data_IF_800743781077
#
_entry.id   IF_800743781077
#
_cell.length_a   1.000
_cell.length_b   1.000
_cell.length_c   1.000
_cell.angle_alpha   90.00
_cell.angle_beta   90.00
_cell.angle_gamma   90.00
#
_symmetry.space_group_name_H-M   'P 1'
#
loop_
_entity.id
_entity.type
_entity.pdbx_description
1 polymer ?
#
# COMPACT_ATOMS: atom_id res chain seq x y z
N UNK A 1 -14.05 21.42 2.77
CA UNK A 1 -14.48 21.12 1.38
C UNK A 1 -13.56 20.00 1.62
N UNK A 2 -12.41 19.27 1.29
CA UNK A 2 -12.04 18.04 0.79
C UNK A 2 -12.40 16.99 1.65
N UNK A 3 -13.53 17.10 2.94
CA UNK A 3 -14.24 16.03 3.48
C UNK A 3 -15.69 15.68 2.55
N UNK A 4 -15.62 16.69 1.87
CA UNK A 4 -17.41 16.34 0.93
C UNK A 4 -16.78 15.53 0.12
N UNK A 5 -15.18 15.54 -0.81
CA UNK A 5 -14.94 14.55 -1.86
C UNK A 5 -14.59 13.09 -1.29
N UNK A 6 -14.48 13.05 0.47
CA UNK A 6 -14.55 11.35 0.80
C UNK A 6 -15.57 10.96 0.82
N UNK A 7 -17.11 11.04 0.63
CA UNK A 7 -18.09 10.83 0.99
C UNK A 7 -19.13 10.73 0.12
N UNK A 8 -19.24 10.09 -1.33
CA UNK A 8 -20.36 9.68 -2.43
C UNK A 8 -20.35 10.94 -3.55
N UNK A 9 -19.20 12.15 -3.87
CA UNK A 9 -19.18 13.09 -4.49
C UNK A 9 -18.63 13.17 -5.71
N UNK A 10 -17.40 11.74 -5.76
CA UNK A 10 -17.03 11.93 -6.52
C UNK A 10 -17.18 11.79 -7.92
N UNK A 11 -16.80 12.76 -8.67
CA UNK A 11 -17.40 12.85 -10.38
C UNK A 11 -15.87 11.52 -11.03
N UNK A 12 -16.48 10.51 -11.29
CA UNK A 12 -15.70 9.44 -11.99
C UNK A 12 -15.97 9.45 -13.16
N UNK A 13 -17.11 10.45 -14.25
CA UNK A 13 -17.04 10.75 -15.69
C UNK A 13 -15.94 11.09 -15.99
N UNK A 14 -14.90 12.04 -15.88
CA UNK A 14 -13.48 12.35 -16.29
C UNK A 14 -12.38 11.42 -16.52
N UNK A 15 -12.97 9.89 -15.54
CA UNK A 15 -11.93 9.18 -15.82
C UNK A 15 -12.08 8.33 -16.92
N UNK A 16 -11.10 8.04 -17.87
CA UNK A 16 -11.69 7.98 -19.30
C UNK A 16 -12.29 6.82 -19.84
N UNK A 17 -11.22 5.63 -18.53
CA UNK A 17 -11.71 4.13 -19.03
C UNK A 17 -12.92 3.82 -18.02
N UNK A 18 -13.57 4.99 -16.55
CA UNK A 18 -14.57 4.71 -16.05
C UNK A 18 -15.46 5.56 -16.54
N UNK A 19 -15.64 6.61 -17.13
CA UNK A 19 -16.77 6.99 -17.66
C UNK A 19 -17.66 6.33 -18.59
N UNK A 20 -17.36 5.02 -19.32
CA UNK A 20 -17.98 4.54 -20.33
C UNK A 20 -18.70 3.59 -19.24
N UNK A 21 -18.18 3.47 -18.28
CA UNK A 21 -18.73 2.14 -17.67
C UNK A 21 -20.29 2.35 -16.19
N UNK A 22 -21.29 1.47 -16.53
CA UNK A 22 -22.21 2.84 -15.62
C UNK A 22 -21.76 2.02 -14.26
N UNK A 23 -20.70 1.23 -13.71
CA UNK A 23 -20.28 1.15 -12.18
C UNK A 23 -18.66 1.87 -11.64
N UNK A 24 -18.79 2.70 -12.26
CA UNK A 24 -17.30 3.24 -12.41
C UNK A 24 -16.59 3.50 -10.86
N UNK A 25 -17.61 3.41 -9.70
CA UNK A 25 -17.23 3.87 -8.38
C UNK A 25 -16.60 2.28 -8.27
N UNK A 26 -17.53 1.44 -8.45
CA UNK A 26 -16.59 -0.30 -7.95
C UNK A 26 -15.55 -0.23 -8.67
N UNK A 27 -15.46 -0.20 -9.67
CA UNK A 27 -14.03 -0.54 -10.48
C UNK A 27 -12.84 0.50 -9.93
N UNK A 28 -13.13 1.44 -9.16
CA UNK A 28 -12.06 2.30 -8.48
C UNK A 28 -11.87 1.81 -7.39
N UNK A 29 -12.85 1.31 -6.55
CA UNK A 29 -12.52 0.92 -5.52
C UNK A 29 -11.64 -0.59 -5.52
N UNK A 30 -12.31 -1.36 -6.62
CA UNK A 30 -11.56 -2.70 -6.68
C UNK A 30 -9.96 -2.60 -7.32
N UNK A 31 -9.78 -1.19 -8.07
CA UNK A 31 -8.40 -1.11 -8.35
C UNK A 31 -7.66 -0.66 -7.12
N UNK A 32 -7.90 0.35 -6.50
CA UNK A 32 -7.37 0.49 -4.93
C UNK A 32 -7.48 -0.42 -3.77
N UNK A 33 -8.29 -1.79 -4.13
CA UNK A 33 -8.03 -2.95 -2.92
C UNK A 33 -7.36 -3.13 -3.13
N UNK A 34 -7.05 -3.84 -4.86
CA UNK A 34 -5.91 -4.56 -5.60
C UNK A 34 -4.66 -4.43 -5.13
N UNK A 35 -4.59 -2.71 -5.68
CA UNK A 35 -2.79 -2.12 -5.37
C UNK A 35 -2.65 -2.50 -3.64
N UNK A 36 -3.82 -1.91 -2.99
CA UNK A 36 -2.84 -1.94 -1.66
C UNK A 36 -3.10 -2.90 -1.12
N UNK A 37 -3.62 -4.03 -1.40
CA UNK A 37 -3.37 -5.43 -1.40
C UNK A 37 -1.98 -6.19 -1.49
N UNK A 38 -1.66 -6.30 -3.40
CA UNK A 38 -0.57 -5.79 -3.71
C UNK A 38 0.86 -5.44 -2.19
N UNK A 39 0.67 -3.91 -2.26
CA UNK A 39 1.88 -3.22 -1.25
C UNK A 39 1.53 -4.48 -0.02
N UNK A 40 0.46 -4.41 0.60
CA UNK A 40 0.01 -4.76 1.55
C UNK A 40 0.78 -6.67 2.08
N UNK A 41 0.96 -7.10 0.97
CA UNK A 41 1.24 -8.49 0.31
C UNK A 41 2.98 -8.49 0.78
N UNK A 42 3.81 -7.42 -0.05
CA UNK A 42 4.77 -7.29 -0.02
C UNK A 42 5.44 -7.33 1.43
N UNK A 43 5.15 -6.08 2.23
CA UNK A 43 5.45 -5.80 3.48
C UNK A 43 5.61 -6.33 4.34
N UNK A 44 3.92 -7.97 4.61
CA UNK A 44 4.36 -8.68 4.88
C UNK A 44 5.09 -9.93 4.73
N UNK A 45 5.43 -10.23 3.68
CA UNK A 45 6.51 -10.72 3.07
C UNK A 45 7.63 -10.41 3.40
N UNK A 46 7.85 -9.61 3.66
CA UNK A 46 9.32 -8.99 3.77
C UNK A 46 9.31 -8.91 5.35
N UNK A 47 8.59 -8.66 6.28
CA UNK A 47 8.53 -8.31 7.91
C UNK A 47 8.33 -9.82 8.23
N UNK A 48 7.85 -10.78 7.48
CA UNK A 48 8.26 -12.11 8.25
C UNK A 48 8.94 -12.84 7.99
N UNK A 49 9.99 -12.85 6.68
CA UNK A 49 11.08 -13.00 6.52
C UNK A 49 12.21 -12.55 7.48
N UNK A 50 12.41 -11.34 7.54
CA UNK A 50 13.25 -10.85 8.78
C UNK A 50 13.11 -10.91 9.89
N UNK A 51 11.43 -11.39 10.53
CA UNK A 51 11.31 -11.73 11.87
C UNK A 51 11.84 -13.41 11.91
N UNK A 52 11.62 -14.31 10.72
CA UNK A 52 11.88 -15.69 10.65
C UNK A 52 13.87 -15.83 10.58
N UNK A 53 14.08 -15.17 10.41
CA UNK A 53 15.55 -14.29 10.05
C UNK A 53 16.26 -14.43 11.65
N UNK A 54 15.88 -13.23 12.43
CA UNK A 54 16.29 -12.83 13.62
C UNK A 54 15.61 -14.38 14.58
N UNK A 55 15.06 -14.93 14.36
CA UNK A 55 14.72 -16.38 15.12
C UNK A 55 15.11 -17.59 14.82
N UNK A 56 15.72 -17.41 13.76
CA UNK A 56 16.82 -18.37 13.16
C UNK A 56 18.33 -18.62 13.73
N UNK A 57 18.57 -16.97 13.91
CA UNK A 57 19.84 -16.57 14.51
C UNK A 57 19.55 -16.72 16.08
N UNK A 58 19.03 -16.28 16.56
CA UNK A 58 18.76 -16.24 17.78
C UNK A 58 17.53 -16.96 18.26
N UNK A 59 17.40 -18.31 18.30
CA UNK A 59 16.16 -18.78 18.81
C UNK A 59 15.57 -19.30 20.66
N UNK A 60 16.66 -18.25 21.43
CA UNK A 60 16.01 -17.82 22.68
C UNK A 60 15.87 -16.61 22.84
N UNK A 61 15.94 -15.45 21.80
CA UNK A 61 14.88 -14.37 21.83
C UNK A 61 13.87 -14.23 22.25
N UNK A 62 13.63 -13.31 23.60
CA UNK A 62 12.25 -12.74 24.26
C UNK A 62 11.23 -12.24 23.09
N UNK A 63 9.91 -12.46 23.03
CA UNK A 63 9.27 -12.23 21.84
C UNK A 63 9.21 -10.56 22.34
N UNK A 64 9.28 -9.99 22.92
CA UNK A 64 9.15 -8.49 22.97
C UNK A 64 10.25 -7.73 22.55
N UNK A 65 11.68 -8.39 22.80
CA UNK A 65 12.82 -7.76 22.03
C UNK A 65 12.58 -8.32 20.55
N UNK A 66 11.81 -9.49 20.29
CA UNK A 66 11.36 -9.45 18.76
C UNK A 66 10.41 -8.81 18.21
N UNK A 67 9.43 -8.33 18.80
CA UNK A 67 8.45 -7.35 18.51
C UNK A 67 8.92 -5.94 17.79
N UNK A 68 9.94 -5.71 19.29
CA UNK A 68 10.31 -4.34 19.08
C UNK A 68 11.53 -4.42 17.69
N UNK A 69 12.14 -5.47 17.63
CA UNK A 69 13.16 -5.50 16.18
C UNK A 69 12.49 -5.43 15.08
N UNK A 70 11.13 -5.83 14.87
CA UNK A 70 10.27 -6.49 13.83
C UNK A 70 9.92 -5.22 13.66
N UNK A 71 9.40 -4.65 14.51
CA UNK A 71 8.91 -2.55 14.10
C UNK A 71 9.77 -2.09 13.50
N UNK A 72 10.99 -1.89 14.16
CA UNK A 72 12.22 -1.03 13.33
C UNK A 72 12.34 -1.39 11.64
N UNK A 73 12.49 -2.64 11.71
CA UNK A 73 12.67 -3.13 10.54
C UNK A 73 11.26 -2.81 9.33
N UNK A 74 10.46 -2.87 10.41
CA UNK A 74 8.88 -2.43 9.59
C UNK A 74 8.85 -0.90 9.01
N UNK A 75 9.52 -0.07 9.90
CA UNK A 75 9.57 1.57 10.03
C UNK A 75 10.30 1.80 8.81
N UNK A 76 11.62 1.33 8.48
CA UNK A 76 12.65 0.81 7.44
C UNK A 76 11.95 0.91 6.09
N UNK A 77 11.08 -0.26 5.94
CA UNK A 77 10.55 -1.13 4.60
C UNK A 77 9.18 0.23 4.31
N UNK A 78 8.49 0.75 5.60
CA UNK A 78 7.34 1.69 5.44
C UNK A 78 7.92 2.79 4.33
N UNK A 79 9.24 3.53 4.75
CA UNK A 79 9.52 4.71 4.32
C UNK A 79 10.15 4.52 2.53
N UNK A 80 10.72 3.13 2.56
CA UNK A 80 10.40 2.56 1.24
C UNK A 80 9.83 2.17 0.37
N UNK A 81 8.36 1.39 0.91
CA UNK A 81 7.33 1.42 0.22
C UNK A 81 6.51 2.79 -0.02
N UNK A 82 6.35 3.61 1.06
CA UNK A 82 5.80 4.88 0.66
C UNK A 82 6.30 5.60 -0.76
N UNK A 83 7.94 5.79 -0.85
CA UNK A 83 8.69 6.54 -1.81
C UNK A 83 8.25 5.51 -3.15
N UNK A 84 8.26 4.24 -2.94
CA UNK A 84 7.64 3.27 -4.64
C UNK A 84 6.31 3.20 -4.67
N UNK A 85 5.70 4.12 -4.03
CA UNK A 85 3.84 4.41 -4.11
C UNK A 85 4.07 5.63 -4.79
N UNK A 86 4.89 6.56 -3.96
CA UNK A 86 4.62 8.05 -4.70
C UNK A 86 5.40 8.28 -6.40
N UNK A 87 6.26 6.87 -6.56
CA UNK A 87 6.87 7.21 -7.71
C UNK A 87 6.06 6.56 -8.92
N UNK A 88 5.59 5.43 -8.60
CA UNK A 88 4.57 4.63 -9.47
C UNK A 88 3.30 5.92 -9.19
N UNK A 89 2.77 6.48 -8.72
CA UNK A 89 1.88 7.47 -9.02
C UNK A 89 2.42 8.63 -10.29
N UNK A 90 3.57 9.38 -9.73
CA UNK A 90 3.92 10.15 -10.60
C UNK A 90 3.98 9.37 -11.95
N UNK A 91 4.83 8.46 -11.78
CA UNK A 91 5.13 7.35 -13.02
C UNK A 91 3.66 7.48 -13.91
N UNK A 92 2.64 7.14 -13.32
CA UNK A 92 1.62 6.48 -13.90
C UNK A 92 0.95 8.22 -14.68
N UNK A 93 1.22 9.48 -13.90
CA UNK A 93 0.27 10.70 -14.57
C UNK A 93 1.61 11.20 -15.57
N UNK A 94 2.71 10.55 -15.49
CA UNK A 94 3.17 11.34 -16.64
C UNK A 94 2.68 11.12 -18.76
N UNK A 95 2.22 9.96 -18.65
CA UNK A 95 1.95 9.60 -20.11
C UNK A 95 0.36 10.24 -20.14
N UNK A 96 -0.18 10.03 -19.04
CA UNK A 96 -1.86 10.85 -18.98
C UNK A 96 -1.98 12.10 -19.20
N UNK A 97 -0.68 13.07 -18.77
CA UNK A 97 -0.46 14.48 -18.48
C UNK A 97 -0.11 14.57 -20.35
N UNK A 98 0.75 13.61 -21.02
CA UNK A 98 1.12 14.30 -22.57
C UNK A 98 -0.44 13.70 -23.35
N UNK A 99 -1.40 12.73 -23.06
CA UNK A 99 -1.89 12.50 -24.11
C UNK A 99 -3.24 13.50 -23.88
N UNK A 100 -3.69 13.79 -22.89
CA UNK A 100 -4.62 14.86 -22.48
C UNK A 100 -4.27 16.28 -23.28
N UNK A 101 -3.03 16.86 -22.95
CA UNK A 101 -2.70 18.32 -23.76
C UNK A 101 -2.19 17.63 -24.84
N UNK A 102 -2.46 16.67 -25.54
CA UNK A 102 -2.02 16.61 -26.99
C UNK A 102 -3.41 16.76 -27.89
N UNK A 103 -4.69 16.31 -26.82
CA UNK A 103 -6.26 16.52 -27.11
C UNK A 103 -6.43 18.02 -26.92
N UNK A 104 -5.93 19.17 -26.34
CA UNK A 104 -5.99 20.78 -26.41
C UNK A 104 -6.72 20.83 -25.05
N UNK A 105 -6.65 19.64 -24.05
CA UNK A 105 -7.35 19.80 -22.55
C UNK A 105 -6.19 20.67 -21.81
N UNK A 106 -6.52 21.63 -21.16
CA UNK A 106 -5.82 22.53 -20.82
C UNK A 106 -5.13 22.10 -19.09
N UNK A 107 -3.59 22.20 -18.92
CA UNK A 107 -3.19 21.27 -17.94
C UNK A 107 -3.88 21.98 -16.51
N UNK A 108 -4.51 23.15 -16.36
CA UNK A 108 -5.67 23.40 -14.99
C UNK A 108 -6.07 22.43 -14.95
N UNK A 109 -6.77 22.24 -15.92
CA UNK A 109 -8.20 21.21 -16.02
C UNK A 109 -7.37 20.15 -15.35
N UNK A 110 -6.53 19.28 -16.08
CA UNK A 110 -6.45 17.95 -15.88
C UNK A 110 -5.59 17.94 -14.40
N UNK A 111 -4.99 18.79 -13.77
CA UNK A 111 -4.64 19.48 -12.42
C UNK A 111 -5.57 19.30 -11.06
N UNK A 112 -6.55 19.79 -12.04
CA UNK A 112 -7.67 20.14 -10.94
C UNK A 112 -9.32 18.92 -10.80
N UNK A 113 -8.82 18.35 -11.88
CA UNK A 113 -10.37 16.57 -12.03
C UNK A 113 -9.44 15.42 -11.68
N UNK A 114 -7.58 15.24 -11.98
CA UNK A 114 -7.08 14.11 -11.70
C UNK A 114 -6.25 14.21 -10.46
N UNK A 115 -6.08 15.19 -9.80
CA UNK A 115 -4.74 14.85 -8.67
C UNK A 115 -5.66 14.36 -7.51
N UNK A 116 -6.62 14.87 -7.36
CA UNK A 116 -7.38 14.41 -5.95
C UNK A 116 -7.93 13.12 -6.36
N UNK A 117 -8.04 12.58 -6.84
CA UNK A 117 -8.55 11.26 -6.90
C UNK A 117 -7.19 10.26 -7.03
N UNK A 118 -5.86 10.89 -7.20
CA UNK A 118 -4.46 10.13 -7.19
C UNK A 118 -4.05 10.00 -5.43
N UNK A 119 -4.28 11.54 -5.49
CA UNK A 119 -3.80 11.95 -3.81
C UNK A 119 -5.01 11.04 -2.87
N UNK A 120 -6.10 10.85 -3.23
CA UNK A 120 -6.83 10.03 -2.25
C UNK A 120 -6.40 8.20 -2.26
N UNK A 121 -6.19 7.58 -3.59
CA UNK A 121 -5.38 6.53 -3.21
C UNK A 121 -4.66 6.47 -2.64
N UNK A 122 -3.74 7.31 -3.00
CA UNK A 122 -2.12 7.15 -2.18
C UNK A 122 -2.46 7.06 -0.94
N UNK A 123 -2.99 8.07 -0.17
CA UNK A 123 -3.20 8.24 0.97
C UNK A 123 -3.98 6.94 1.72
N UNK A 124 -4.68 6.11 1.10
CA UNK A 124 -5.77 4.85 1.11
C UNK A 124 -4.53 3.93 1.54
N UNK A 125 -3.39 3.65 0.19
CA UNK A 125 -2.65 2.66 0.34
C UNK A 125 -2.01 2.96 1.09
N UNK A 126 -1.16 4.08 1.65
CA UNK A 126 0.16 4.49 2.93
C UNK A 126 -0.82 3.93 4.29
N UNK A 127 -1.72 4.38 4.34
CA UNK A 127 -2.80 4.26 5.58
C UNK A 127 -2.64 2.86 5.61
N UNK A 128 -3.08 1.72 4.98
CA UNK A 128 -2.80 0.42 4.68
C UNK A 128 -1.32 -0.50 5.29
N UNK A 129 -0.80 0.36 4.57
CA UNK A 129 0.85 0.08 4.32
C UNK A 129 1.45 0.21 6.29
N UNK A 130 0.87 1.66 6.75
CA UNK A 130 1.02 2.03 8.25
C UNK A 130 0.62 0.68 8.93
N UNK A 131 -0.42 0.23 9.07
CA UNK A 131 -1.42 -0.51 9.90
C UNK A 131 -0.96 -1.90 9.63
N UNK A 132 -0.84 -2.15 8.29
CA UNK A 132 -0.30 -3.59 7.77
C UNK A 132 1.19 -4.10 8.91
N UNK A 133 1.89 -3.23 9.00
CA UNK A 133 3.23 -3.16 9.69
C UNK A 133 3.35 -3.81 11.20
N UNK A 134 2.44 -3.12 12.18
CA UNK A 134 2.16 -3.71 13.19
C UNK A 134 1.26 -4.89 13.29
N UNK A 135 0.72 -5.59 12.49
CA UNK A 135 -0.30 -6.43 12.45
C UNK A 135 0.66 -7.52 12.43
N UNK A 136 1.32 -7.65 10.52
CA UNK A 136 2.61 -8.60 10.69
C UNK A 136 3.43 -8.66 11.51
N UNK A 137 4.14 -8.04 12.11
CA UNK A 137 4.68 -7.91 13.07
C UNK A 137 4.68 -8.66 14.14
N UNK A 138 3.44 -8.29 14.69
CA UNK A 138 2.74 -9.31 15.91
C UNK A 138 2.77 -10.91 15.46
N UNK A 139 1.66 -10.67 14.45
CA UNK A 139 1.24 -12.42 13.57
C UNK A 139 2.67 -13.19 13.77
N UNK A 140 3.71 -12.56 12.86
CA UNK A 140 4.85 -13.19 12.51
C UNK A 140 5.43 -13.49 13.66
N UNK A 141 5.78 -12.76 15.06
CA UNK A 141 6.41 -13.08 15.79
C UNK A 141 5.69 -14.35 16.81
N UNK A 142 4.42 -14.03 16.68
CA UNK A 142 3.99 -15.11 17.45
C UNK A 142 3.70 -16.44 16.61
N UNK A 143 4.13 -16.50 15.47
CA UNK A 143 3.53 -17.59 15.09
C UNK A 143 4.99 -18.14 15.00
N UNK A 144 6.36 -17.30 14.98
CA UNK A 144 7.72 -18.15 15.11
C UNK A 144 7.70 -18.64 16.13
N UNK A 145 7.18 -17.78 17.41
CA UNK A 145 7.51 -18.60 18.64
C UNK A 145 6.72 -20.23 19.16
N UNK A 146 5.94 -20.40 18.36
CA UNK A 146 4.79 -22.13 18.42
C UNK A 146 6.00 -22.76 18.41
N UNK A 147 5.80 -23.42 19.44
CA UNK A 147 6.74 -24.62 19.50
C UNK A 147 6.73 -25.78 18.13
N UNK A 148 5.86 -25.48 17.51
CA UNK A 148 5.37 -26.38 16.33
C UNK A 148 6.11 -26.13 15.37
N UNK A 149 6.46 -24.98 14.80
CA UNK A 149 6.96 -24.44 13.85
C UNK A 149 8.54 -24.75 13.94
N UNK A 150 9.25 -24.86 15.22
CA UNK A 150 10.54 -25.45 15.51
C UNK A 150 11.01 -26.56 15.06
N UNK A 151 9.85 -27.52 14.78
CA UNK A 151 10.27 -28.89 14.27
C UNK A 151 10.72 -29.17 12.90
N UNK A 152 9.74 -28.27 12.03
CA UNK A 152 9.60 -28.47 10.84
C UNK A 152 10.79 -27.60 10.02
N UNK A 153 11.41 -26.92 10.69
CA UNK A 153 12.44 -26.04 10.14
C UNK A 153 13.92 -26.91 10.27
N UNK A 154 14.08 -28.34 10.70
CA UNK A 154 14.87 -29.31 11.18
C UNK A 154 15.35 -30.26 10.41
N UNK A 155 14.75 -30.05 8.67
CA UNK A 155 14.56 -31.05 7.88
C UNK A 155 15.64 -30.86 6.48
#
# INVERSE_FOLDING_TARGET
EFSIYMYGDLDYSNLEYLGSTGNSADIFWADIMLTGLGAIMDVTVTISAAVGEIVRKNPSVSLRRLIHSGREIGYDIMGTMINVLLFVLASGMIPMFILKMNNDISFITIVRYHIPYDICRFLIESIGIVLAIPVSVFIASVIMKIPSWKRSGRK
#
